data_IF_756555732359
#
_entry.id   IF_756555732359
#
_cell.length_a   1.000
_cell.length_b   1.000
_cell.length_c   1.000
_cell.angle_alpha   90.00
_cell.angle_beta   90.00
_cell.angle_gamma   90.00
#
_symmetry.space_group_name_H-M   'P 1'
#
loop_
_entity.id
_entity.type
_entity.pdbx_description
1 polymer ?
#
# COMPACT_ATOMS: atom_id res chain seq x y z
N UNK A 1 -19.44 11.04 -14.94
CA UNK A 1 -18.19 11.06 -15.06
C UNK A 1 -18.42 10.17 -13.83
N UNK A 2 -18.16 8.61 -13.55
CA UNK A 2 -18.21 7.90 -12.35
C UNK A 2 -16.69 7.87 -12.32
N UNK A 3 -16.35 8.13 -11.10
CA UNK A 3 -14.58 8.03 -10.65
C UNK A 3 -14.60 7.07 -10.27
N UNK A 4 -13.94 6.25 -10.65
CA UNK A 4 -13.18 4.41 -10.12
C UNK A 4 -12.32 4.45 -9.37
N UNK A 5 -12.31 3.50 -8.83
CA UNK A 5 -10.75 3.36 -7.82
C UNK A 5 -9.85 2.26 -8.88
N UNK A 6 -8.45 2.93 -9.16
CA UNK A 6 -8.11 2.07 -9.60
C UNK A 6 -6.71 1.61 -9.55
N UNK A 7 -6.48 -0.05 -9.30
CA UNK A 7 -5.33 -0.75 -8.51
C UNK A 7 -4.10 -0.68 -9.58
N UNK A 8 -3.22 0.01 -8.92
CA UNK A 8 -1.83 -0.19 -9.42
C UNK A 8 -0.52 -1.16 -8.65
N UNK A 9 0.05 -1.95 -9.61
CA UNK A 9 0.93 -3.12 -8.74
C UNK A 9 2.37 -2.65 -8.53
N UNK A 10 2.56 -1.35 -7.85
CA UNK A 10 3.61 -0.78 -6.99
C UNK A 10 3.34 -0.55 -6.21
N UNK A 11 4.47 0.15 -5.43
CA UNK A 11 4.51 0.63 -4.23
C UNK A 11 4.11 2.52 -4.27
N UNK A 12 3.37 3.20 -3.78
CA UNK A 12 3.05 4.34 -3.92
C UNK A 12 4.57 5.22 -3.80
N UNK A 13 4.73 6.46 -4.26
CA UNK A 13 5.70 7.29 -3.82
C UNK A 13 6.06 7.28 -2.88
N UNK A 14 7.56 7.88 -2.42
CA UNK A 14 7.67 8.16 -1.11
C UNK A 14 7.01 8.97 -0.24
N UNK A 15 6.65 9.87 -1.12
CA UNK A 15 5.50 11.14 -0.09
C UNK A 15 4.26 10.55 0.13
N UNK A 16 3.45 10.22 -0.81
CA UNK A 16 2.03 9.80 -0.44
C UNK A 16 2.38 8.37 0.06
N UNK A 17 3.17 7.37 0.47
CA UNK A 17 3.76 6.19 1.32
C UNK A 17 3.53 7.29 2.70
N UNK A 18 4.15 8.09 2.96
CA UNK A 18 4.40 9.10 4.16
C UNK A 18 2.99 9.35 4.49
N UNK A 19 2.25 10.08 3.87
CA UNK A 19 1.47 11.12 3.87
C UNK A 19 -0.05 10.18 4.15
N UNK A 20 0.14 8.61 3.74
CA UNK A 20 -0.84 7.88 3.66
C UNK A 20 -0.84 7.28 4.99
N UNK A 21 0.44 6.77 5.54
CA UNK A 21 0.52 6.24 6.75
C UNK A 21 -0.37 7.32 8.16
N UNK A 22 0.01 8.27 7.62
CA UNK A 22 -0.35 9.25 8.52
C UNK A 22 -2.11 9.62 8.93
N UNK A 23 -2.52 9.50 7.50
CA UNK A 23 -3.68 9.95 7.31
C UNK A 23 -4.36 8.71 8.04
N UNK A 24 -3.94 7.59 8.02
CA UNK A 24 -4.86 6.40 8.18
C UNK A 24 -4.40 5.78 9.77
N UNK A 25 -3.38 6.93 10.61
CA UNK A 25 -3.69 6.99 12.13
C UNK A 25 -2.73 5.59 12.44
N UNK A 26 -1.70 5.73 11.15
CA UNK A 26 -0.43 4.71 11.35
C UNK A 26 0.53 5.83 11.84
N UNK A 27 1.58 5.07 13.06
CA UNK A 27 3.05 5.77 13.05
C UNK A 27 3.78 6.32 11.71
N UNK A 28 4.39 7.76 11.65
CA UNK A 28 4.83 8.25 10.98
C UNK A 28 6.10 7.38 10.48
N UNK A 29 6.62 7.93 9.63
CA UNK A 29 8.01 7.13 9.07
C UNK A 29 8.82 7.93 8.80
N UNK A 30 10.38 8.49 8.84
CA UNK A 30 11.02 9.17 8.10
C UNK A 30 11.28 9.16 6.36
N UNK A 31 11.15 10.33 5.66
CA UNK A 31 10.73 10.18 4.26
C UNK A 31 12.33 9.65 3.77
N UNK A 32 13.60 9.69 4.19
CA UNK A 32 14.63 9.12 3.87
C UNK A 32 14.63 7.18 4.32
N UNK A 33 13.84 6.89 5.39
CA UNK A 33 13.81 5.52 5.36
C UNK A 33 12.89 5.06 4.68
N UNK A 34 12.11 5.75 4.34
CA UNK A 34 10.82 5.20 3.55
C UNK A 34 11.55 5.19 1.95
N UNK A 35 12.22 6.48 1.61
CA UNK A 35 13.14 6.70 0.08
C UNK A 35 14.31 4.89 -0.03
N UNK A 36 14.82 4.76 1.51
CA UNK A 36 15.70 3.62 1.34
C UNK A 36 14.78 2.20 1.38
N UNK A 37 13.89 2.12 1.94
CA UNK A 37 12.96 0.88 2.07
C UNK A 37 11.79 -0.08 0.94
N UNK A 38 11.25 1.44 0.35
CA UNK A 38 10.29 0.86 -0.62
C UNK A 38 10.89 -0.01 -1.39
N UNK A 39 12.20 0.23 -2.13
CA UNK A 39 12.37 -0.68 -3.16
C UNK A 39 12.96 -1.73 -2.72
N UNK A 40 12.72 -1.89 -1.75
CA UNK A 40 13.24 -3.57 -1.18
C UNK A 40 12.13 -4.47 -1.02
N UNK A 41 10.65 -3.33 -1.22
CA UNK A 41 9.59 -4.89 -0.89
C UNK A 41 9.53 -5.81 -2.06
N UNK A 42 9.42 -6.54 -1.74
CA UNK A 42 9.15 -7.61 -2.57
C UNK A 42 7.60 -7.93 -3.85
N UNK A 43 6.78 -7.06 -3.13
CA UNK A 43 5.73 -6.38 -3.92
C UNK A 43 5.29 -5.85 -3.19
N UNK A 44 4.59 -4.34 -4.13
CA UNK A 44 3.86 -3.61 -3.40
C UNK A 44 1.94 -2.89 -4.43
N UNK A 45 1.10 -2.31 -3.94
CA UNK A 45 -0.14 -2.10 -3.99
C UNK A 45 -0.39 -1.02 -4.18
N UNK A 46 -1.07 0.06 -4.72
CA UNK A 46 -1.57 1.08 -3.89
C UNK A 46 -3.10 1.40 -5.14
N UNK A 47 -3.64 2.01 -4.48
CA UNK A 47 -5.20 1.90 -5.04
C UNK A 47 -5.44 3.91 -5.66
N UNK A 48 -5.66 4.16 -6.57
CA UNK A 48 -5.64 5.33 -6.44
C UNK A 48 -7.54 5.52 -6.71
N UNK A 49 -7.71 7.17 -6.67
CA UNK A 49 -8.53 7.86 -6.57
C UNK A 49 -9.06 9.22 -7.03
N UNK A 50 -9.14 9.44 -8.12
CA UNK A 50 -8.93 10.84 -8.84
C UNK A 50 -7.24 10.86 -9.07
N UNK A 51 -6.49 9.97 -9.56
CA UNK A 51 -5.27 10.00 -9.39
C UNK A 51 -4.09 10.09 -8.08
N UNK A 52 -5.51 10.34 -6.86
CA UNK A 52 -4.62 10.33 -5.70
C UNK A 52 -4.60 9.09 -4.95
N UNK A 53 -3.46 8.63 -4.92
CA UNK A 53 -3.63 7.30 -3.72
C UNK A 53 -4.11 7.39 -2.43
N UNK A 54 -5.16 6.41 -2.39
CA UNK A 54 -5.88 6.40 -1.37
C UNK A 54 -6.27 5.31 -0.29
N UNK A 55 -5.12 3.85 -1.04
CA UNK A 55 -5.35 2.88 -0.02
C UNK A 55 -3.95 2.40 -0.98
N UNK A 56 -2.67 1.26 0.59
CA UNK A 56 -1.79 1.19 -0.14
C UNK A 56 -1.50 -0.30 0.90
N UNK A 57 -0.94 -1.46 0.18
CA UNK A 57 -0.14 -2.75 1.08
C UNK A 57 1.21 -2.76 0.30
N UNK A 58 1.97 -3.98 1.20
CA UNK A 58 3.56 -4.15 0.34
C UNK A 58 3.47 -5.55 1.15
N UNK A 59 4.58 -6.36 0.39
CA UNK A 59 4.90 -7.68 0.90
C UNK A 59 6.57 -7.36 0.92
N UNK A 60 7.08 -7.56 2.22
CA UNK A 60 8.30 -7.73 2.54
C UNK A 60 8.96 -9.49 2.82
N UNK A 61 10.00 -9.80 3.01
CA UNK A 61 10.46 -10.97 3.17
C UNK A 61 11.71 -11.39 2.91
N UNK A 62 12.06 -12.29 2.79
CA UNK A 62 13.59 -13.15 3.15
C UNK A 62 13.36 -14.08 1.23
N UNK A 63 12.21 -13.40 0.76
CA UNK A 63 12.46 -14.37 -1.06
C UNK A 63 12.04 -16.02 -1.32
N UNK A 64 11.47 -16.72 -0.26
CA UNK A 64 11.63 -18.08 0.14
C UNK A 64 10.16 -18.56 0.82
N UNK A 65 10.46 -18.70 2.29
CA UNK A 65 9.76 -19.46 3.09
C UNK A 65 8.78 -18.13 4.20
N UNK A 66 9.45 -17.00 4.30
CA UNK A 66 8.81 -15.94 5.43
C UNK A 66 8.55 -14.57 4.56
N UNK A 67 7.05 -14.43 4.26
CA UNK A 67 6.64 -13.63 3.74
C UNK A 67 5.53 -12.74 4.63
N UNK A 68 5.99 -11.28 5.08
CA UNK A 68 4.82 -10.13 5.86
C UNK A 68 4.23 -9.70 5.19
N UNK A 69 3.25 -9.20 4.78
CA UNK A 69 1.81 -7.96 4.36
C UNK A 69 1.80 -6.88 5.50
N UNK A 70 2.80 -5.96 4.71
CA UNK A 70 3.26 -4.72 6.20
C UNK A 70 2.25 -3.26 5.40
N UNK A 71 1.95 -2.46 6.48
CA UNK A 71 2.24 -0.67 5.49
C UNK A 71 0.45 -0.90 5.20
N UNK A 72 -0.37 -1.77 5.55
CA UNK A 72 -1.79 -1.85 5.05
C UNK A 72 -2.77 -0.67 5.48
N UNK A 73 -2.58 0.40 4.69
CA UNK A 73 -3.63 1.63 5.03
C UNK A 73 -4.72 1.80 3.84
N UNK A 74 -5.51 2.55 4.28
CA UNK A 74 -7.06 3.50 3.91
C UNK A 74 -7.12 4.55 4.48
N UNK A 75 -6.92 5.21 2.86
CA UNK A 75 -7.51 6.98 3.79
C UNK A 75 -9.18 6.47 4.25
N UNK A 76 -8.68 7.48 5.69
CA UNK A 76 -10.29 7.31 6.30
C UNK A 76 -11.65 7.86 5.53
N UNK A 77 -11.90 8.43 4.68
CA UNK A 77 -12.49 9.10 3.84
C UNK A 77 -13.45 7.89 2.91
N UNK A 78 -12.33 7.25 2.69
CA UNK A 78 -12.53 5.56 1.60
C UNK A 78 -12.46 3.97 2.31
N UNK A 79 -12.51 4.36 4.16
CA UNK A 79 -12.59 3.38 5.16
C UNK A 79 -14.10 2.94 4.58
N UNK A 80 -14.23 1.47 4.85
CA UNK A 80 -15.69 0.60 5.01
C UNK A 80 -15.94 0.37 3.48
N UNK A 81 -15.29 0.91 2.81
CA UNK A 81 -15.68 0.32 1.09
C UNK A 81 -14.98 -0.84 0.54
N UNK A 82 -14.68 -1.74 1.31
CA UNK A 82 -13.43 -3.25 1.38
C UNK A 82 -12.30 -3.06 0.37
N UNK A 83 -11.82 -1.45 0.16
CA UNK A 83 -10.55 -1.27 -0.25
C UNK A 83 -9.50 -2.09 0.87
N UNK A 84 -9.56 -2.04 1.78
CA UNK A 84 -8.34 -2.68 2.69
C UNK A 84 -8.33 -4.30 2.23
N UNK A 85 -9.36 -5.28 2.20
CA UNK A 85 -9.72 -6.57 1.97
C UNK A 85 -9.00 -6.81 0.51
N UNK A 86 -9.34 -5.38 -0.48
CA UNK A 86 -8.72 -5.50 -2.31
C UNK A 86 -7.33 -5.61 -1.90
N UNK A 87 -7.09 -4.89 -1.34
CA UNK A 87 -5.70 -4.50 -1.26
C UNK A 87 -4.42 -5.72 -0.67
N UNK A 88 -5.24 -6.34 0.29
CA UNK A 88 -5.08 -7.82 1.06
C UNK A 88 -5.15 -8.75 -0.28
N UNK A 89 -5.96 -8.82 -0.87
CA UNK A 89 -6.29 -9.88 -1.61
C UNK A 89 -5.21 -9.79 -2.78
N UNK A 90 -4.79 -8.44 -3.65
CA UNK A 90 -4.01 -8.45 -4.27
C UNK A 90 -2.45 -8.61 -3.99
N UNK A 91 -2.16 -8.67 -2.58
CA UNK A 91 -0.95 -8.85 -2.28
C UNK A 91 -0.81 -10.34 -1.41
N UNK A 92 -1.62 -10.93 -1.82
CA UNK A 92 -2.24 -12.49 -1.88
C UNK A 92 -1.92 -13.03 -2.22
N UNK A 93 -2.07 -12.65 -3.41
CA UNK A 93 -2.35 -13.80 -5.24
C UNK A 93 -0.82 -13.95 -5.16
N UNK A 94 0.48 -12.86 -4.58
CA UNK A 94 1.37 -12.88 -5.09
C UNK A 94 2.49 -13.74 -4.37
N UNK A 95 2.45 -13.54 -2.85
CA UNK A 95 3.05 -14.83 -1.83
C UNK A 95 2.85 -16.05 -2.17
N UNK A 96 1.44 -16.66 -3.02
CA UNK A 96 1.73 -17.83 -3.25
C UNK A 96 1.91 -18.66 -4.69
N UNK A 97 2.68 -17.42 -5.20
CA UNK A 97 3.41 -17.80 -6.39
C UNK A 97 4.97 -18.64 -6.12
#
# INVERSE_FOLDING_TARGET
MTVEYTVIEKVPSVEAFCHLRVAAGMSPRPLEGARAGLPHSCYGVHILWQETPIAMGRIVGDGAINFDIVDVAVDPAHQGKGLGRLVMGEAGRLAGR
#
